data_IF_802635296984
#
_entry.id   IF_802635296984
#
_cell.length_a   1.000
_cell.length_b   1.000
_cell.length_c   1.000
_cell.angle_alpha   90.00
_cell.angle_beta   90.00
_cell.angle_gamma   90.00
#
_symmetry.space_group_name_H-M   'P 1'
#
loop_
_entity.id
_entity.type
_entity.pdbx_description
1 polymer ?
#
# COMPACT_ATOMS: atom_id res chain seq x y z
N UNK A 1 54.67 24.07 -27.48
CA UNK A 1 54.02 24.70 -26.51
C UNK A 1 52.71 24.85 -26.46
N UNK A 2 51.73 23.73 -25.81
CA UNK A 2 50.31 23.70 -25.97
C UNK A 2 49.95 24.55 -24.29
N UNK A 3 49.14 25.49 -24.75
CA UNK A 3 48.05 26.04 -23.46
C UNK A 3 46.75 25.26 -23.44
N UNK A 4 46.70 24.21 -22.44
CA UNK A 4 46.05 23.35 -21.71
C UNK A 4 44.67 24.18 -20.70
N UNK A 5 44.28 24.66 -21.22
CA UNK A 5 42.70 25.48 -20.56
C UNK A 5 41.71 24.96 -20.37
N UNK A 6 41.76 24.39 -18.74
CA UNK A 6 40.36 23.31 -18.73
C UNK A 6 39.60 24.35 -18.10
N UNK A 7 37.91 24.23 -18.99
CA UNK A 7 37.11 25.23 -18.79
C UNK A 7 35.61 24.04 -18.24
N UNK A 8 35.16 24.58 -16.84
CA UNK A 8 34.86 23.93 -16.23
C UNK A 8 33.15 23.80 -16.67
N UNK A 9 32.62 22.94 -16.15
CA UNK A 9 31.28 22.02 -16.13
C UNK A 9 30.52 22.78 -15.06
N UNK A 10 29.74 23.38 -15.52
CA UNK A 10 28.62 23.86 -14.25
C UNK A 10 27.25 23.27 -14.76
N UNK A 11 27.23 22.30 -13.98
CA UNK A 11 25.82 21.31 -13.75
C UNK A 11 24.44 22.38 -13.10
N UNK A 12 23.34 22.99 -13.45
CA UNK A 12 22.73 23.73 -12.87
C UNK A 12 22.01 22.71 -12.31
N UNK A 13 21.90 22.02 -10.56
CA UNK A 13 20.84 21.51 -10.26
C UNK A 13 20.03 22.21 -9.45
N UNK A 14 18.63 22.74 -10.14
CA UNK A 14 17.07 22.58 -9.38
C UNK A 14 16.85 21.26 -8.77
N UNK A 15 16.85 21.87 -7.45
CA UNK A 15 16.34 21.43 -6.11
C UNK A 15 15.33 22.09 -5.86
N UNK A 16 13.74 22.24 -5.87
CA UNK A 16 12.71 22.27 -4.91
C UNK A 16 11.44 22.09 -5.66
N UNK A 17 10.48 21.54 -4.82
CA UNK A 17 9.83 22.01 -3.76
C UNK A 17 8.72 20.78 -3.67
N UNK A 18 9.07 19.55 -3.01
CA UNK A 18 8.25 18.54 -3.11
C UNK A 18 7.16 18.68 -1.70
N UNK A 19 5.73 19.79 -1.53
CA UNK A 19 5.24 20.03 -0.84
C UNK A 19 4.51 18.63 -0.07
N UNK A 20 4.38 17.67 0.88
CA UNK A 20 3.76 16.78 1.27
C UNK A 20 2.66 17.48 2.27
N UNK A 21 1.46 17.88 1.64
CA UNK A 21 0.12 18.12 2.62
C UNK A 21 -0.12 16.66 3.45
N UNK A 22 0.24 17.06 4.54
CA UNK A 22 -0.56 15.39 5.02
C UNK A 22 -2.22 15.61 5.83
N UNK A 23 -2.76 14.82 6.17
CA UNK A 23 -3.57 14.25 7.51
C UNK A 23 -4.94 14.87 7.20
N UNK A 24 -5.56 14.18 6.82
CA UNK A 24 -7.15 13.76 7.83
C UNK A 24 -7.50 12.87 7.52
N UNK A 25 -7.65 11.85 9.05
CA UNK A 25 -8.26 12.16 10.11
C UNK A 25 -9.77 12.64 10.09
N UNK A 26 -11.14 11.30 10.36
CA UNK A 26 -11.95 11.55 10.81
C UNK A 26 -13.20 10.43 9.34
N UNK A 27 -14.27 9.79 9.97
CA UNK A 27 -14.74 9.35 11.65
C UNK A 27 -15.16 8.12 11.78
N UNK A 28 -14.85 7.74 12.45
CA UNK A 28 -15.69 6.05 12.38
C UNK A 28 -17.45 5.85 13.52
N UNK A 29 -18.18 6.01 12.28
CA UNK A 29 -19.93 6.44 12.82
C UNK A 29 -19.89 4.59 12.96
N UNK A 30 -20.15 4.51 14.89
CA UNK A 30 -20.56 2.75 15.44
C UNK A 30 -22.04 3.74 16.32
N UNK A 31 -23.07 3.70 15.44
CA UNK A 31 -24.03 3.67 15.72
C UNK A 31 -25.14 2.42 14.70
N UNK A 32 -24.79 1.37 15.65
CA UNK A 32 -26.22 0.62 15.15
C UNK A 32 -28.01 0.98 16.42
N UNK A 33 -28.97 0.96 16.05
CA UNK A 33 -30.09 0.65 16.94
C UNK A 33 -30.68 -0.88 16.06
N UNK A 34 -30.29 -1.27 17.73
CA UNK A 34 -31.12 -2.56 18.28
C UNK A 34 -32.94 -2.51 18.40
N UNK A 35 -33.55 -2.93 17.21
CA UNK A 35 -35.03 -2.99 17.67
C UNK A 35 -35.76 -3.99 17.10
N UNK A 36 -36.15 -4.38 18.57
CA UNK A 36 -36.59 -5.55 18.83
C UNK A 36 -37.99 -5.92 17.61
N UNK A 37 -38.78 -7.33 17.67
CA UNK A 37 -39.98 -7.43 17.23
C UNK A 37 -41.08 -7.08 17.62
N UNK A 38 -42.19 -6.60 16.43
CA UNK A 38 -43.46 -6.67 17.18
C UNK A 38 -44.49 -7.58 16.18
N UNK A 39 -44.69 -8.68 16.62
CA UNK A 39 -45.21 -9.05 16.08
C UNK A 39 -46.95 -8.90 15.12
N UNK A 40 -47.01 -9.05 13.98
CA UNK A 40 -48.50 -8.93 13.52
C UNK A 40 -48.54 -10.48 13.21
N UNK A 41 -49.63 -10.99 13.56
CA UNK A 41 -50.39 -12.26 13.30
C UNK A 41 -51.39 -11.54 12.42
N UNK A 42 -51.63 -11.40 11.18
CA UNK A 42 -52.84 -11.16 10.19
C UNK A 42 -52.82 -11.94 8.85
N UNK A 43 -53.97 -12.86 9.48
CA UNK A 43 -55.03 -13.14 8.37
C UNK A 43 -54.59 -13.78 7.19
N UNK A 44 -54.90 -15.06 6.94
CA UNK A 44 -55.03 -15.96 5.36
C UNK A 44 -56.02 -15.51 4.84
N UNK A 45 -55.45 -14.96 4.08
CA UNK A 45 -56.12 -14.83 2.27
C UNK A 45 -55.64 -15.73 1.29
N UNK A 46 -56.20 -17.02 1.37
CA UNK A 46 -55.39 -18.07 0.74
C UNK A 46 -56.40 -17.42 -0.36
N UNK A 47 -55.99 -16.72 -1.50
CA UNK A 47 -56.69 -16.02 -2.83
C UNK A 47 -56.45 -17.62 -3.78
N UNK A 48 -57.47 -17.64 -4.21
CA UNK A 48 -57.73 -18.95 -5.56
C UNK A 48 -57.01 -17.84 -6.49
N UNK A 49 -56.10 -18.31 -7.18
CA UNK A 49 -55.75 -17.56 -8.13
C UNK A 49 -56.25 -18.98 -9.26
N UNK A 50 -56.62 -17.93 -10.68
CA UNK A 50 -56.96 -19.41 -11.85
C UNK A 50 -56.29 -19.75 -12.08
N UNK A 51 -56.49 -21.31 -12.21
CA UNK A 51 -55.44 -21.85 -12.62
C UNK A 51 -54.82 -21.75 -14.56
N UNK A 52 -54.84 -20.83 -14.85
CA UNK A 52 -54.47 -20.98 -16.14
C UNK A 52 -53.74 -19.11 -16.45
N UNK A 53 -52.51 -18.97 -15.39
CA UNK A 53 -52.02 -17.85 -15.11
C UNK A 53 -50.53 -18.38 -16.09
N UNK A 54 -50.07 -17.91 -17.60
CA UNK A 54 -48.64 -18.26 -18.51
C UNK A 54 -48.23 -18.37 -17.68
N UNK A 55 -47.24 -19.62 -17.69
CA UNK A 55 -45.94 -19.91 -16.71
C UNK A 55 -45.15 -18.93 -17.79
N UNK A 56 -44.64 -17.54 -17.61
CA UNK A 56 -43.63 -16.68 -18.33
C UNK A 56 -42.33 -17.61 -17.56
N UNK A 57 -42.17 -17.77 -18.89
CA UNK A 57 -40.66 -18.59 -18.51
C UNK A 57 -39.41 -17.99 -18.44
N UNK A 58 -39.19 -17.69 -16.65
CA UNK A 58 -37.78 -16.72 -16.78
C UNK A 58 -36.65 -16.90 -17.30
N UNK A 59 -36.26 -18.17 -18.29
CA UNK A 59 -35.11 -18.92 -18.38
C UNK A 59 -34.26 -18.15 -19.38
N UNK A 60 -34.17 -17.13 -19.28
CA UNK A 60 -33.47 -16.19 -19.92
C UNK A 60 -32.27 -15.25 -19.68
N UNK A 61 -32.68 -15.05 -18.12
CA UNK A 61 -32.53 -13.49 -17.15
C UNK A 61 -31.50 -14.35 -16.41
N UNK A 62 -31.41 -15.11 -16.25
CA UNK A 62 -30.07 -16.01 -15.26
C UNK A 62 -29.17 -16.18 -16.08
N UNK A 63 -29.19 -16.61 -17.27
CA UNK A 63 -27.76 -17.08 -18.06
C UNK A 63 -27.39 -15.35 -18.49
N UNK A 64 -27.73 -14.15 -18.32
CA UNK A 64 -27.55 -12.92 -18.72
C UNK A 64 -26.64 -12.36 -17.34
N UNK A 65 -27.22 -13.03 -16.47
CA UNK A 65 -26.39 -12.51 -15.08
C UNK A 65 -25.15 -13.28 -14.70
N UNK A 66 -25.09 -14.50 -15.18
CA UNK A 66 -24.26 -15.19 -14.66
C UNK A 66 -23.31 -15.16 -15.59
N UNK A 67 -23.28 -14.66 -16.83
CA UNK A 67 -22.37 -14.33 -17.88
C UNK A 67 -21.76 -13.01 -17.62
N UNK A 68 -22.67 -11.97 -17.64
CA UNK A 68 -22.00 -10.45 -16.39
C UNK A 68 -21.07 -10.82 -15.19
N UNK A 69 -21.59 -11.67 -14.63
CA UNK A 69 -20.96 -11.74 -12.93
C UNK A 69 -19.66 -12.44 -13.73
N UNK A 70 -19.60 -13.64 -14.04
CA UNK A 70 -18.27 -14.00 -14.93
C UNK A 70 -17.18 -12.94 -15.60
N UNK A 71 -17.67 -12.30 -16.25
CA UNK A 71 -16.90 -11.01 -17.34
C UNK A 71 -16.11 -9.94 -16.22
N UNK A 72 -17.69 -9.42 -15.02
CA UNK A 72 -16.61 -8.66 -14.08
C UNK A 72 -15.60 -9.07 -13.25
N UNK A 73 -16.00 -10.69 -12.74
CA UNK A 73 -14.86 -11.07 -11.87
C UNK A 73 -13.79 -11.11 -12.88
N UNK A 74 -13.57 -11.36 -14.02
CA UNK A 74 -12.13 -11.64 -14.89
C UNK A 74 -12.08 -10.32 -14.82
N UNK A 75 -12.32 -9.41 -15.23
CA UNK A 75 -12.59 -8.04 -15.25
C UNK A 75 -11.37 -7.38 -13.60
N UNK A 76 -11.72 -7.64 -12.73
CA UNK A 76 -11.39 -7.10 -11.68
C UNK A 76 -10.41 -8.17 -11.23
N UNK A 77 -10.65 -9.37 -11.15
CA UNK A 77 -9.07 -10.09 -11.17
C UNK A 77 -7.62 -9.72 -12.37
N UNK A 78 -7.66 -9.07 -13.07
CA UNK A 78 -6.98 -8.72 -13.76
C UNK A 78 -6.37 -7.30 -13.46
N UNK A 79 -7.63 -6.54 -13.21
CA UNK A 79 -7.40 -5.40 -12.16
C UNK A 79 -6.26 -5.50 -10.99
N UNK A 80 -6.97 -6.28 -10.32
CA UNK A 80 -6.46 -6.47 -9.16
C UNK A 80 -4.93 -6.94 -9.73
N UNK A 81 -4.55 -8.12 -10.11
CA UNK A 81 -3.31 -8.29 -10.37
C UNK A 81 -2.48 -7.29 -10.81
N UNK A 82 -2.83 -6.26 -11.45
CA UNK A 82 -1.80 -5.33 -11.94
C UNK A 82 -1.59 -4.36 -10.80
N UNK A 83 -2.86 -4.25 -9.81
CA UNK A 83 -2.46 -3.00 -8.83
C UNK A 83 -1.46 -3.79 -8.07
N UNK A 84 -1.08 -5.38 -7.70
CA UNK A 84 -0.76 -6.20 -6.56
C UNK A 84 0.76 -5.99 -7.14
N UNK A 85 1.05 -5.98 -8.51
CA UNK A 85 2.46 -6.12 -9.42
C UNK A 85 3.03 -4.62 -8.75
N UNK A 86 2.12 -4.11 -9.03
CA UNK A 86 2.37 -1.88 -8.88
C UNK A 86 2.63 -1.82 -7.56
N UNK A 87 2.35 -2.61 -6.52
CA UNK A 87 2.31 -2.72 -4.97
C UNK A 87 3.73 -3.38 -4.81
N UNK A 88 4.27 -4.36 -5.65
CA UNK A 88 4.78 -5.25 -4.96
C UNK A 88 6.35 -4.39 -5.26
N UNK A 89 6.44 -4.06 -7.16
CA UNK A 89 7.15 -3.06 -7.63
C UNK A 89 7.25 -2.27 -6.50
N UNK A 90 7.11 -1.23 -6.38
CA UNK A 90 6.90 -0.23 -5.21
C UNK A 90 7.53 -0.75 -3.47
N UNK A 91 6.98 -1.70 -3.40
CA UNK A 91 8.09 -2.26 -1.99
C UNK A 91 9.26 -2.93 -2.28
N UNK A 92 9.82 -3.29 -3.33
CA UNK A 92 10.47 -3.63 -3.94
C UNK A 92 11.53 -2.68 -3.93
N UNK A 93 11.49 -1.47 -4.91
CA UNK A 93 11.73 -0.40 -4.90
C UNK A 93 12.01 0.78 -3.54
N UNK A 94 11.21 0.46 -2.54
CA UNK A 94 11.47 0.55 -1.08
C UNK A 94 12.62 0.06 -0.39
N UNK A 95 12.75 -0.91 -0.65
CA UNK A 95 13.23 -2.07 -0.15
C UNK A 95 14.78 -2.00 -0.33
N UNK A 96 14.70 -1.61 -1.97
CA UNK A 96 16.65 -1.20 -2.64
C UNK A 96 16.64 -0.10 -2.26
N UNK A 97 16.04 0.90 -2.03
CA UNK A 97 16.14 2.68 -1.57
C UNK A 97 16.60 2.33 0.14
N UNK A 98 16.34 1.63 1.02
CA UNK A 98 17.34 1.44 1.94
C UNK A 98 18.29 0.75 1.83
N UNK A 99 18.24 0.27 0.89
CA UNK A 99 20.02 -0.09 0.83
C UNK A 99 20.90 1.21 0.47
N UNK A 100 20.11 1.93 0.14
CA UNK A 100 20.85 3.64 -0.38
C UNK A 100 20.39 4.56 0.96
N UNK A 101 20.48 4.18 1.92
CA UNK A 101 20.71 4.65 3.48
C UNK A 101 22.21 5.15 3.67
N UNK A 102 23.42 5.51 2.70
CA UNK A 102 24.08 5.49 3.50
C UNK A 102 24.49 6.94 3.92
N UNK A 103 23.51 7.45 3.71
CA UNK A 103 22.95 8.93 4.80
C UNK A 103 23.08 8.70 6.43
N UNK A 104 22.41 7.12 6.49
CA UNK A 104 21.72 6.98 7.36
C UNK A 104 23.37 6.37 8.06
N UNK A 105 23.56 5.30 7.59
CA UNK A 105 25.44 5.36 8.35
C UNK A 105 26.01 6.11 8.49
N UNK A 106 26.08 7.05 7.69
CA UNK A 106 27.13 8.12 7.89
C UNK A 106 26.60 8.92 9.58
N UNK A 107 25.44 8.98 9.62
CA UNK A 107 25.28 9.41 10.82
C UNK A 107 24.64 8.62 11.96
N UNK A 108 24.87 7.53 11.81
CA UNK A 108 24.83 6.53 12.98
C UNK A 108 26.43 6.35 13.18
N UNK A 109 27.30 5.91 12.10
CA UNK A 109 28.96 6.55 12.02
C UNK A 109 29.67 7.84 13.07
N UNK A 110 28.88 8.98 12.44
CA UNK A 110 28.73 9.68 13.27
C UNK A 110 28.67 9.79 14.60
N UNK A 111 27.26 9.36 15.03
CA UNK A 111 27.00 9.64 15.87
C UNK A 111 27.47 8.58 17.30
N UNK A 112 28.02 8.05 16.88
CA UNK A 112 28.93 6.12 17.45
C UNK A 112 30.28 7.27 17.68
N UNK A 113 31.10 8.00 16.96
CA UNK A 113 32.08 8.78 17.11
C UNK A 113 31.71 9.76 18.25
N UNK A 114 31.21 10.37 18.19
CA UNK A 114 30.63 10.95 19.30
C UNK A 114 30.59 10.61 20.34
N UNK A 115 29.96 9.19 20.64
CA UNK A 115 30.01 8.51 21.91
C UNK A 115 31.32 7.87 22.45
N UNK A 116 31.98 7.37 21.04
CA UNK A 116 33.01 6.42 21.87
C UNK A 116 34.46 7.13 21.52
N UNK A 117 34.40 8.03 20.57
CA UNK A 117 35.69 9.03 20.31
C UNK A 117 36.26 9.55 21.65
N UNK A 118 35.52 9.65 23.19
CA UNK A 118 36.29 9.62 24.01
C UNK A 118 36.84 8.88 24.75
N UNK A 119 36.55 7.36 24.36
CA UNK A 119 37.82 6.15 25.00
C UNK A 119 38.62 5.72 23.80
N UNK A 120 39.70 6.67 23.07
CA UNK A 120 40.15 6.03 22.19
C UNK A 120 40.14 4.87 21.31
N UNK A 121 39.02 4.59 20.75
CA UNK A 121 38.36 2.66 20.05
C UNK A 121 38.97 3.58 19.00
N UNK A 122 39.50 2.26 18.39
CA UNK A 122 39.63 1.88 16.92
C UNK A 122 38.19 1.94 15.74
N UNK A 123 39.10 2.60 14.38
CA UNK A 123 38.20 2.40 13.51
C UNK A 123 37.39 1.31 13.34
N UNK A 124 38.17 0.15 13.23
CA UNK A 124 38.04 -0.80 13.13
C UNK A 124 37.17 -1.56 14.04
N UNK A 125 37.05 -1.13 15.62
CA UNK A 125 35.71 -1.53 16.29
C UNK A 125 34.31 -1.03 16.46
N UNK A 126 34.80 0.36 15.50
CA UNK A 126 33.17 0.97 15.43
C UNK A 126 33.11 0.59 14.45
N UNK A 127 33.79 0.09 13.12
CA UNK A 127 32.67 -0.96 12.22
C UNK A 127 32.13 -2.10 12.68
N UNK A 128 32.52 -2.86 13.70
CA UNK A 128 32.81 -4.16 13.92
C UNK A 128 31.07 -3.78 15.29
N UNK A 129 31.13 -2.48 16.16
CA UNK A 129 29.85 -2.64 16.46
C UNK A 129 28.44 -1.85 15.49
N UNK A 130 28.77 -1.35 14.33
CA UNK A 130 28.15 -1.04 13.30
C UNK A 130 27.39 -2.23 12.61
N UNK A 131 28.16 -2.94 12.50
CA UNK A 131 27.93 -4.20 12.27
C UNK A 131 27.18 -5.49 12.89
N UNK A 132 27.25 -5.41 13.98
CA UNK A 132 26.84 -6.02 15.40
C UNK A 132 25.37 -5.72 15.71
N UNK A 133 25.41 -4.55 15.37
CA UNK A 133 24.10 -3.72 15.46
C UNK A 133 22.80 -3.57 14.19
N UNK A 134 23.49 -4.02 13.15
CA UNK A 134 22.95 -4.21 11.41
C UNK A 134 22.61 -5.64 11.77
N UNK A 135 23.19 -6.55 12.72
CA UNK A 135 22.59 -7.96 12.60
C UNK A 135 21.61 -8.38 12.89
N UNK A 136 20.96 -9.36 11.89
CA UNK A 136 19.16 -9.55 12.41
C UNK A 136 19.61 -10.92 12.12
N UNK A 137 20.37 -11.26 12.45
CA UNK A 137 20.60 -12.81 12.81
C UNK A 137 20.23 -13.02 14.46
N UNK A 138 19.55 -13.14 15.43
CA UNK A 138 19.30 -13.44 16.08
C UNK A 138 17.91 -14.41 16.73
#
# INVERSE_FOLDING_TARGET
>A
GAPNSRRQKRSVTAVERFEVRGRGRGTMSLFAPLRGPVASLASRFCATAPAWAPMTRAYSLDKFKDKEAVEERMYFNKEDEKLLRGLLSKMKAQAEVKDIDRSHADKERSALVNIVGKYNVSNADIENLLDWRHRSDF
#
